data_IF_364488311763
#
_entry.id   IF_364488311763
#
_cell.length_a   1.000
_cell.length_b   1.000
_cell.length_c   1.000
_cell.angle_alpha   90.00
_cell.angle_beta   90.00
_cell.angle_gamma   90.00
#
_symmetry.space_group_name_H-M   'P 1'
#
loop_
_entity.id
_entity.type
_entity.pdbx_description
1 polymer ?
#
# COMPACT_ATOMS: atom_id res chain seq x y z
N UNK A 1 18.99 7.32 7.90
CA UNK A 1 17.96 6.19 8.67
C UNK A 1 18.88 4.74 8.51
N UNK A 2 18.69 3.91 9.70
CA UNK A 2 19.14 2.97 10.03
C UNK A 2 18.22 2.00 10.41
N UNK A 3 17.53 0.67 9.64
CA UNK A 3 16.63 -0.21 10.04
C UNK A 3 17.39 -1.50 10.53
N UNK A 4 16.99 -2.05 11.72
CA UNK A 4 17.04 -3.74 12.14
C UNK A 4 16.19 -4.25 11.31
N UNK A 5 16.88 -5.88 11.31
CA UNK A 5 15.82 -7.19 10.73
C UNK A 5 15.08 -6.88 11.78
N UNK A 6 13.50 -7.09 11.14
CA UNK A 6 12.53 -7.47 11.93
C UNK A 6 11.81 -5.62 12.07
N UNK A 7 12.12 -4.77 12.01
CA UNK A 7 11.87 -3.37 11.81
C UNK A 7 10.71 -2.72 10.65
N UNK A 8 9.74 -2.66 11.53
CA UNK A 8 8.66 -2.33 10.61
C UNK A 8 8.29 -0.58 10.29
N UNK A 9 8.41 -0.10 9.23
CA UNK A 9 8.21 1.38 8.88
C UNK A 9 7.06 1.62 8.47
N UNK A 10 6.13 2.36 9.00
CA UNK A 10 4.59 2.80 8.50
C UNK A 10 4.25 3.83 7.98
N UNK A 11 3.38 4.23 7.19
CA UNK A 11 2.56 5.58 6.78
C UNK A 11 2.07 4.91 6.07
N UNK A 12 1.29 6.47 6.33
CA UNK A 12 -0.64 6.62 5.41
C UNK A 12 0.00 6.95 3.77
N UNK A 13 -0.88 6.40 3.10
CA UNK A 13 0.03 6.91 1.44
C UNK A 13 -1.88 7.06 0.89
N UNK A 14 -1.87 8.16 0.09
CA UNK A 14 -3.35 8.08 -0.86
C UNK A 14 -2.96 8.02 -1.96
N UNK A 15 -4.05 7.54 -2.25
CA UNK A 15 -4.34 6.58 -3.85
C UNK A 15 -5.68 6.79 -4.41
N UNK A 16 -5.97 6.92 -5.30
CA UNK A 16 -7.01 7.64 -6.12
C UNK A 16 -8.25 7.92 -5.63
N UNK A 17 -7.98 9.16 -4.50
CA UNK A 17 -9.12 9.66 -3.41
C UNK A 17 -8.81 8.82 -1.98
N UNK A 18 -8.87 7.96 -2.08
CA UNK A 18 -8.33 6.73 -0.97
C UNK A 18 -7.02 6.56 -0.03
N UNK A 19 -7.39 6.24 1.25
CA UNK A 19 -5.71 6.35 2.02
C UNK A 19 -6.14 5.14 2.50
N UNK A 20 -4.70 4.24 2.06
CA UNK A 20 -4.27 3.07 2.78
C UNK A 20 -2.97 3.72 3.76
N UNK A 21 -2.32 2.54 4.34
CA UNK A 21 -1.04 1.97 5.08
C UNK A 21 -0.47 1.70 4.32
N UNK A 22 0.84 2.11 4.04
CA UNK A 22 1.76 1.55 3.37
C UNK A 22 3.11 0.79 4.54
N UNK A 23 2.98 -0.44 5.13
CA UNK A 23 4.24 -1.10 5.58
C UNK A 23 4.94 -1.69 5.35
N UNK A 24 6.67 -1.48 5.58
CA UNK A 24 7.69 -2.07 4.85
C UNK A 24 8.10 -2.65 6.27
N UNK A 25 8.83 -4.23 6.20
CA UNK A 25 9.10 -4.65 6.99
C UNK A 25 10.72 -4.85 6.50
N UNK A 26 11.81 -4.87 7.13
CA UNK A 26 13.09 -5.43 7.12
C UNK A 26 13.08 -6.54 7.07
N UNK A 27 13.56 -7.57 6.04
CA UNK A 27 13.91 -8.71 6.53
C UNK A 27 15.80 -9.38 6.23
N UNK A 28 15.81 -10.77 6.30
CA UNK A 28 17.23 -11.05 6.01
C UNK A 28 17.28 -11.00 4.83
N UNK A 29 17.36 -10.65 3.71
CA UNK A 29 17.30 -11.05 1.86
C UNK A 29 16.43 -9.94 1.70
N UNK A 30 15.85 -8.94 2.31
CA UNK A 30 15.17 -7.85 1.49
C UNK A 30 14.09 -7.29 2.11
N UNK A 31 12.92 -6.57 1.45
CA UNK A 31 11.76 -6.00 2.26
C UNK A 31 10.68 -6.33 2.02
N UNK A 32 9.73 -7.27 2.93
CA UNK A 32 8.36 -7.11 2.64
C UNK A 32 7.86 -5.82 2.99
N UNK A 33 7.24 -5.34 1.51
CA UNK A 33 6.27 -4.19 1.84
C UNK A 33 4.80 -4.86 1.32
N UNK A 34 3.77 -4.06 2.11
CA UNK A 34 2.63 -4.23 2.21
C UNK A 34 1.64 -3.01 2.36
N UNK A 35 0.17 -3.34 1.42
CA UNK A 35 -0.84 -2.47 1.81
C UNK A 35 -1.50 -3.03 2.90
N UNK A 36 -2.29 -2.30 3.30
CA UNK A 36 -3.50 -2.32 4.20
C UNK A 36 -4.25 -1.43 4.48
N UNK A 37 -5.83 -1.58 4.30
CA UNK A 37 -6.85 -0.53 4.88
C UNK A 37 -6.44 0.25 6.04
N UNK A 38 -7.00 1.32 6.31
CA UNK A 38 -7.24 2.06 7.55
C UNK A 38 -7.93 1.35 8.54
N UNK A 39 -8.26 0.01 8.86
CA UNK A 39 -8.43 -0.87 9.72
C UNK A 39 -6.97 -1.87 9.88
N UNK A 40 -6.02 -1.74 9.44
CA UNK A 40 -4.85 -2.33 9.70
C UNK A 40 -5.22 -4.16 9.02
N UNK A 41 -6.17 -4.11 8.10
CA UNK A 41 -6.62 -5.67 7.40
C UNK A 41 -5.56 -5.19 5.77
N UNK A 42 -5.08 -6.96 5.74
CA UNK A 42 -4.29 -6.58 4.78
C UNK A 42 -4.93 -6.85 3.09
N UNK A 43 -4.58 -5.83 2.48
CA UNK A 43 -4.94 -5.81 1.01
C UNK A 43 -3.84 -6.58 0.31
N UNK A 44 -2.68 -6.02 0.00
CA UNK A 44 -1.50 -7.15 -0.86
C UNK A 44 0.07 -6.38 -0.10
N UNK A 45 0.87 -7.34 -0.57
CA UNK A 45 2.27 -7.36 -0.05
C UNK A 45 3.26 -8.09 -1.39
N UNK A 46 4.12 -7.88 -0.97
CA UNK A 46 5.56 -8.83 -2.26
C UNK A 46 6.62 -8.31 -1.32
N UNK A 47 7.47 -9.19 -1.79
CA UNK A 47 8.76 -9.13 -1.14
C UNK A 47 9.91 -8.45 -2.52
N UNK A 48 11.03 -8.03 -1.98
CA UNK A 48 11.83 -6.42 -2.47
C UNK A 48 12.89 -7.07 -2.44
N UNK A 49 13.47 -7.63 -3.17
CA UNK A 49 15.28 -8.58 -2.70
C UNK A 49 16.27 -7.31 -3.77
N UNK A 50 15.67 -7.21 -4.75
CA UNK A 50 16.89 -6.16 -5.21
C UNK A 50 15.73 -4.64 -6.12
N UNK A 51 16.70 -3.78 -6.32
CA UNK A 51 16.10 -2.19 -6.74
C UNK A 51 15.37 -2.24 -7.72
N UNK A 52 15.39 -3.48 -8.79
CA UNK A 52 14.96 -3.62 -10.13
C UNK A 52 13.09 -3.79 -9.66
N UNK A 53 13.19 -5.05 -8.59
CA UNK A 53 12.22 -5.66 -8.50
C UNK A 53 10.84 -4.12 -7.89
N UNK A 54 11.17 -3.52 -7.35
CA UNK A 54 10.31 -2.16 -6.79
C UNK A 54 9.20 -1.45 -8.16
N UNK A 55 9.32 -1.67 -9.44
CA UNK A 55 9.14 -1.01 -10.64
C UNK A 55 7.81 -2.17 -10.41
N UNK A 56 8.23 -3.23 -10.54
CA UNK A 56 7.19 -4.48 -10.82
C UNK A 56 6.07 -5.02 -9.68
N UNK A 57 6.69 -4.70 -8.33
CA UNK A 57 6.08 -4.54 -7.26
C UNK A 57 5.03 -3.54 -6.94
N UNK A 58 5.58 -2.18 -7.24
CA UNK A 58 4.30 -0.43 -7.45
C UNK A 58 3.18 -1.08 -7.94
N UNK A 59 4.15 -1.92 -9.48
CA UNK A 59 2.51 -1.64 -10.57
C UNK A 59 1.60 -2.62 -10.00
N UNK A 60 1.89 -3.91 -9.21
CA UNK A 60 1.32 -4.46 -8.68
C UNK A 60 0.35 -4.66 -7.41
N UNK A 61 0.74 -4.04 -6.60
CA UNK A 61 0.30 -3.36 -5.33
C UNK A 61 -0.65 -2.16 -6.16
N UNK A 62 -0.53 -1.18 -7.04
CA UNK A 62 -1.34 -0.69 -7.21
C UNK A 62 -2.45 -0.93 -8.08
N UNK A 63 -2.20 -1.96 -8.52
CA UNK A 63 -3.59 -2.82 -9.00
C UNK A 63 -4.61 -3.42 -8.17
N UNK A 64 -3.73 -4.21 -6.75
CA UNK A 64 -4.37 -4.77 -5.93
C UNK A 64 -4.95 -3.70 -5.39
N UNK A 65 -4.75 -2.32 -4.89
CA UNK A 65 -5.65 -1.08 -4.40
C UNK A 65 -6.84 -1.13 -4.92
N UNK A 66 -6.66 -0.95 -6.54
CA UNK A 66 -7.66 -0.74 -7.31
C UNK A 66 -8.87 -1.34 -7.22
N UNK A 67 -7.88 -2.45 -6.87
CA UNK A 67 -9.34 -3.55 -7.06
C UNK A 67 -10.30 -3.77 -5.88
N UNK A 68 -9.14 -3.32 -4.82
CA UNK A 68 -9.46 -3.84 -3.57
C UNK A 68 -10.62 -2.05 -3.33
N UNK A 69 -10.40 -1.23 -4.01
CA UNK A 69 -11.33 -0.15 -3.96
C UNK A 69 -12.78 -0.46 -4.80
N UNK A 70 -12.61 -1.18 -5.93
CA UNK A 70 -13.63 -1.28 -6.26
C UNK A 70 -14.50 -2.17 -5.85
N UNK A 71 -14.20 -3.41 -5.29
CA UNK A 71 -15.04 -4.36 -4.06
C UNK A 71 -15.48 -3.97 -3.15
N UNK A 72 -14.66 -2.96 -2.35
CA UNK A 72 -15.53 -2.04 -1.04
C UNK A 72 -15.78 -0.71 -0.83
N UNK A 73 -15.86 -0.11 -2.11
CA UNK A 73 -16.34 1.19 -1.99
C UNK A 73 -17.51 1.74 -3.25
N UNK A 74 -18.17 2.28 -2.56
CA UNK A 74 -19.67 2.46 -3.68
C UNK A 74 -19.66 3.67 -4.40
N UNK A 75 -20.39 4.37 -5.24
CA UNK A 75 -20.12 6.05 -5.97
C UNK A 75 -20.34 6.76 -4.96
N UNK A 76 -20.63 6.67 -3.84
CA UNK A 76 -21.28 8.26 -3.11
C UNK A 76 -19.99 7.95 -2.50
N UNK A 77 -19.04 7.01 -2.19
CA UNK A 77 -17.76 6.82 -1.53
C UNK A 77 -16.44 8.00 -2.10
N UNK A 78 -16.30 7.31 -3.65
CA UNK A 78 -15.88 7.94 -4.67
C UNK A 78 -16.18 9.17 -5.20
N UNK A 79 -17.78 9.26 -4.97
CA UNK A 79 -17.82 11.17 -5.00
C UNK A 79 -17.45 11.96 -3.93
N UNK A 80 -17.63 11.44 -2.37
CA UNK A 80 -16.95 12.36 -1.27
C UNK A 80 -15.49 11.98 -1.38
N UNK A 81 -14.63 11.04 -1.97
CA UNK A 81 -13.00 11.59 -2.22
C UNK A 81 -12.82 12.48 -3.59
N UNK A 82 -13.05 12.74 -4.34
CA UNK A 82 -13.19 13.56 -5.22
C UNK A 82 -13.26 14.54 -4.66
N UNK A 83 -14.29 15.32 -4.23
CA UNK A 83 -14.50 16.51 -3.65
C UNK A 83 -13.66 16.98 -2.28
N UNK A 84 -13.14 15.63 -1.81
CA UNK A 84 -12.17 15.31 -0.58
C UNK A 84 -10.55 15.92 -1.04
N UNK A 85 -10.59 15.89 -2.15
CA UNK A 85 -9.40 16.50 -3.00
C UNK A 85 -9.52 17.50 -3.72
N UNK A 86 -10.32 18.69 -3.38
CA UNK A 86 -10.37 20.14 -3.47
C UNK A 86 -9.88 21.09 -2.84
#
# INVERSE_FOLDING_TARGET
>A
MYYKIGDVAQKVIRFEGFDFKLAVKKQDYGVLISILDLEGRYVAGMNIEEESDIYVATDNLQQAMREWIEENTDERDRLMNLVMEW
#
